data_IF_143731896286
#
_entry.id   IF_143731896286
#
_cell.length_a   1.000
_cell.length_b   1.000
_cell.length_c   1.000
_cell.angle_alpha   90.00
_cell.angle_beta   90.00
_cell.angle_gamma   90.00
#
_symmetry.space_group_name_H-M   'P 1'
#
loop_
_entity.id
_entity.type
_entity.pdbx_description
1 polymer ?
#
# COMPACT_ATOMS: atom_id res chain seq x y z
N UNK A 1 24.37 0.26 4.71
CA UNK A 1 23.27 -0.29 5.09
C UNK A 1 22.48 1.08 5.21
N UNK A 2 22.88 2.36 5.49
CA UNK A 2 21.95 3.43 6.10
C UNK A 2 21.09 3.96 5.20
N UNK A 3 21.69 3.44 3.75
CA UNK A 3 21.22 4.45 2.49
C UNK A 3 19.75 3.26 2.15
N UNK A 4 19.84 2.32 2.66
CA UNK A 4 18.56 1.48 2.41
C UNK A 4 17.55 1.41 3.02
N UNK A 5 16.86 2.44 4.44
CA UNK A 5 16.11 3.12 4.98
C UNK A 5 15.69 4.14 3.96
N UNK A 6 16.61 5.22 3.89
CA UNK A 6 16.13 6.17 2.89
C UNK A 6 15.96 5.53 1.57
N UNK A 7 16.01 4.78 0.83
CA UNK A 7 15.44 3.75 -0.19
C UNK A 7 13.61 3.47 0.08
N UNK A 8 13.73 2.85 1.37
CA UNK A 8 12.67 2.16 1.53
C UNK A 8 11.45 3.43 1.94
N UNK A 9 12.01 4.12 2.63
CA UNK A 9 11.21 5.31 2.95
C UNK A 9 10.60 6.18 1.17
N UNK A 10 11.54 6.28 0.48
CA UNK A 10 11.44 6.89 -0.86
C UNK A 10 10.33 5.94 -1.62
N UNK A 11 10.65 4.33 -1.44
CA UNK A 11 9.80 4.12 -2.66
C UNK A 11 8.06 4.16 -1.83
N UNK A 12 8.11 4.19 -0.47
CA UNK A 12 6.75 4.05 0.63
C UNK A 12 6.28 5.33 0.23
N UNK A 13 6.59 6.17 -0.17
CA UNK A 13 6.13 7.68 -0.05
C UNK A 13 5.50 7.96 -1.50
N UNK A 14 6.72 7.45 -2.75
CA UNK A 14 6.30 7.50 -3.82
C UNK A 14 4.70 6.76 -4.02
N UNK A 15 4.77 5.37 -3.49
CA UNK A 15 3.47 4.43 -3.98
C UNK A 15 2.44 5.36 -3.30
N UNK A 16 2.57 5.22 -1.84
CA UNK A 16 1.61 6.01 -1.05
C UNK A 16 0.82 7.22 -1.82
N UNK A 17 1.93 8.20 -2.31
CA UNK A 17 1.52 9.69 -2.82
C UNK A 17 0.92 9.36 -4.37
N UNK A 18 1.15 8.33 -5.09
CA UNK A 18 0.66 7.65 -6.67
C UNK A 18 -0.57 7.44 -6.24
N UNK A 19 -1.08 6.47 -4.98
CA UNK A 19 -2.28 5.92 -4.47
C UNK A 19 -3.00 7.22 -4.45
N UNK A 20 -2.53 7.86 -3.41
CA UNK A 20 -3.57 9.15 -2.95
C UNK A 20 -4.26 10.16 -4.42
N UNK A 21 -2.85 10.12 -5.29
CA UNK A 21 -3.27 10.82 -6.08
C UNK A 21 -4.56 9.93 -7.44
N UNK A 22 -4.11 8.74 -7.21
CA UNK A 22 -5.27 8.04 -7.90
C UNK A 22 -6.13 7.85 -7.83
N UNK A 23 -6.61 7.97 -6.85
CA UNK A 23 -7.87 8.01 -5.96
C UNK A 23 -8.69 9.15 -6.08
N UNK A 24 -7.55 10.67 -6.04
CA UNK A 24 -8.21 11.69 -5.93
C UNK A 24 -8.64 12.05 -7.56
N UNK A 25 -7.61 11.85 -8.24
CA UNK A 25 -7.99 12.36 -9.88
C UNK A 25 -9.56 11.94 -10.00
N UNK A 26 -9.37 10.34 -9.65
CA UNK A 26 -10.67 9.39 -10.21
C UNK A 26 -11.80 10.33 -9.60
N UNK A 27 -12.02 10.52 -7.57
CA UNK A 27 -12.81 11.22 -7.38
C UNK A 27 -13.32 12.58 -8.22
N UNK A 28 -12.37 13.21 -8.61
CA UNK A 28 -12.54 14.24 -9.42
C UNK A 28 -13.22 14.73 -11.07
N UNK A 29 -12.82 13.48 -11.60
CA UNK A 29 -13.56 12.99 -12.75
C UNK A 29 -14.82 11.71 -12.80
N UNK A 30 -14.91 11.51 -11.77
CA UNK A 30 -15.95 10.31 -11.64
C UNK A 30 -17.53 10.82 -11.12
N UNK A 31 -18.75 10.39 -11.74
CA UNK A 31 -19.67 10.61 -11.39
C UNK A 31 -20.42 9.94 -10.61
N UNK A 32 -21.07 10.86 -9.67
CA UNK A 32 -21.74 9.28 -8.24
C UNK A 32 -23.11 9.10 -9.00
N UNK A 33 -23.23 7.52 -8.96
CA UNK A 33 -24.67 6.92 -9.36
C UNK A 33 -24.82 5.96 -7.84
N UNK A 34 -26.35 5.64 -7.40
CA UNK A 34 -27.00 5.05 -6.66
C UNK A 34 -26.67 3.97 -7.12
N UNK A 35 -25.77 2.86 -6.40
CA UNK A 35 -25.87 1.47 -6.12
C UNK A 35 -26.81 0.64 -5.84
N UNK A 36 -26.54 -0.59 -5.56
CA UNK A 36 -27.11 -1.38 -4.49
C UNK A 36 -26.32 -2.95 -4.54
N UNK A 37 -26.03 -3.03 -3.08
CA UNK A 37 -25.14 -3.97 -2.63
C UNK A 37 -25.97 -5.40 -3.07
N UNK A 38 -26.17 -6.06 -3.94
CA UNK A 38 -26.36 -7.82 -4.61
C UNK A 38 -26.18 -8.77 -4.06
N UNK A 39 -24.98 -8.96 -3.54
CA UNK A 39 -24.06 -10.27 -3.20
C UNK A 39 -22.36 -9.84 -2.60
N UNK A 40 -22.03 -10.67 -2.57
CA UNK A 40 -20.53 -11.09 -2.37
C UNK A 40 -19.52 -11.80 -3.14
N UNK A 41 -18.85 -11.87 -3.80
CA UNK A 41 -17.79 -12.65 -5.02
C UNK A 41 -16.78 -13.25 -3.73
N UNK A 42 -16.71 -14.42 -3.00
CA UNK A 42 -16.04 -15.02 -2.06
C UNK A 42 -14.67 -15.44 -3.03
N UNK A 43 -13.53 -14.86 -2.78
CA UNK A 43 -12.33 -15.45 -2.76
C UNK A 43 -11.59 -16.06 -2.02
N UNK A 44 -11.26 -17.01 -2.03
CA UNK A 44 -10.30 -18.29 -1.44
C UNK A 44 -8.83 -18.31 -1.74
N UNK A 45 -8.45 -18.02 -0.59
CA UNK A 45 -6.69 -18.29 -0.86
C UNK A 45 -6.21 -19.44 -0.71
N UNK A 46 -5.63 -20.49 -1.27
CA UNK A 46 -5.24 -21.93 -0.65
C UNK A 46 -3.55 -21.52 -0.29
N UNK A 47 -3.60 -21.63 0.71
CA UNK A 47 -1.99 -21.54 0.93
C UNK A 47 -1.65 -23.61 1.33
N UNK A 48 -0.64 -23.47 1.13
CA UNK A 48 0.18 -25.18 0.90
C UNK A 48 -0.23 -25.38 2.57
N UNK A 49 0.15 -24.85 3.64
CA UNK A 49 0.31 -24.98 4.95
C UNK A 49 -1.18 -24.30 5.99
N UNK A 50 -1.60 -23.50 5.42
CA UNK A 50 -2.87 -23.06 5.80
C UNK A 50 -3.96 -22.80 5.52
N UNK A 51 -4.69 -22.57 6.90
CA UNK A 51 -6.47 -23.04 7.05
C UNK A 51 -6.36 -21.86 5.62
N UNK A 52 -7.65 -22.23 4.76
CA UNK A 52 -8.14 -21.65 3.25
C UNK A 52 -8.56 -20.01 3.97
N UNK A 53 -7.68 -19.12 3.71
CA UNK A 53 -8.46 -17.86 4.32
C UNK A 53 -9.33 -16.95 3.11
N UNK A 54 -10.79 -16.49 3.28
CA UNK A 54 -11.80 -16.41 2.62
C UNK A 54 -11.47 -14.83 2.94
N UNK A 55 -11.77 -14.14 1.23
CA UNK A 55 -12.37 -12.49 1.70
C UNK A 55 -13.51 -12.58 0.48
N UNK A 56 -14.01 -11.16 1.13
CA UNK A 56 -15.41 -11.27 0.47
C UNK A 56 -15.26 -9.64 -0.39
N UNK A 57 -15.57 -9.71 -1.37
CA UNK A 57 -15.44 -8.37 -2.50
C UNK A 57 -17.05 -8.15 -2.84
N UNK A 58 -18.00 -6.89 -2.19
CA UNK A 58 -19.11 -6.68 -2.80
C UNK A 58 -19.45 -6.38 -4.10
N UNK A 59 -20.29 -7.65 -4.59
CA UNK A 59 -21.23 -7.04 -5.83
C UNK A 59 -21.82 -6.02 -5.63
N UNK A 60 -22.12 -5.18 -6.74
CA UNK A 60 -22.78 -3.98 -6.32
C UNK A 60 -23.36 -3.92 -7.71
N UNK A 61 -24.46 -3.68 -7.84
CA UNK A 61 -25.67 -3.13 -8.57
C UNK A 61 -26.07 -2.16 -9.28
N UNK A 62 -25.69 -0.98 -10.21
CA UNK A 62 -25.98 0.59 -10.06
C UNK A 62 -26.72 0.82 -11.71
N UNK A 63 -27.02 1.92 -11.78
CA UNK A 63 -27.76 2.07 -13.22
C UNK A 63 -26.74 3.35 -13.55
N UNK A 64 -26.47 3.66 -14.70
CA UNK A 64 -25.35 4.45 -15.35
C UNK A 64 -25.74 4.59 -17.09
N UNK A 65 -26.27 5.55 -17.33
CA UNK A 65 -26.82 6.36 -18.80
C UNK A 65 -27.56 4.82 -19.61
N UNK A 66 -28.43 4.99 -18.57
CA UNK A 66 -29.78 4.00 -18.73
C UNK A 66 -29.58 2.69 -19.03
N UNK A 67 -28.60 1.81 -18.50
CA UNK A 67 -28.27 0.92 -18.67
C UNK A 67 -28.27 0.29 -17.25
N UNK A 68 -28.82 -0.91 -16.51
CA UNK A 68 -28.02 -1.10 -15.39
C UNK A 68 -26.94 -2.07 -15.59
N UNK A 69 -26.04 -2.32 -14.34
CA UNK A 69 -24.34 -2.84 -14.81
C UNK A 69 -24.05 -3.32 -13.25
N UNK A 70 -23.25 -4.31 -13.37
CA UNK A 70 -22.81 -4.63 -11.60
C UNK A 70 -21.02 -4.69 -11.98
N UNK A 71 -20.60 -4.62 -11.08
CA UNK A 71 -19.16 -4.34 -10.83
C UNK A 71 -18.86 -5.24 -9.27
N UNK A 72 -18.03 -5.63 -9.52
CA UNK A 72 -17.08 -6.23 -8.01
C UNK A 72 -16.23 -5.44 -7.92
N UNK A 73 -15.91 -4.98 -6.48
CA UNK A 73 -15.38 -4.35 -5.30
C UNK A 73 -14.08 -4.87 -6.05
N UNK A 74 -13.04 -4.09 -6.25
CA UNK A 74 -11.44 -4.45 -6.56
C UNK A 74 -10.62 -5.02 -5.40
N UNK A 75 -11.67 -4.19 -4.36
CA UNK A 75 -10.98 -4.99 -2.66
C UNK A 75 -11.68 -5.71 -1.98
N UNK A 76 -10.55 -7.01 -1.80
CA UNK A 76 -11.52 -8.19 -1.16
C UNK A 76 -11.09 -7.75 0.10
N UNK A 77 -12.06 -8.26 1.12
CA UNK A 77 -11.61 -8.07 2.80
C UNK A 77 -12.33 -8.85 3.38
N UNK A 78 -11.30 -9.56 4.84
CA UNK A 78 -12.16 -10.52 5.69
C UNK A 78 -13.47 -10.31 6.12
N UNK A 79 -13.62 -8.66 6.40
CA UNK A 79 -14.69 -8.00 6.48
C UNK A 79 -15.86 -7.53 5.63
N UNK A 80 -17.01 -8.06 6.29
CA UNK A 80 -18.05 -8.05 5.22
C UNK A 80 -18.54 -6.13 5.50
N UNK A 81 -18.13 -5.14 5.06
CA UNK A 81 -18.63 -3.79 5.41
C UNK A 81 -20.34 -3.31 5.19
N UNK A 82 -20.66 -4.15 4.51
CA UNK A 82 -22.45 -3.80 4.19
C UNK A 82 -23.22 -4.93 3.89
N UNK A 83 -24.66 -4.85 4.24
CA UNK A 83 -25.09 -5.81 4.20
C UNK A 83 -25.87 -6.07 2.31
N UNK A 84 -26.36 -6.84 1.92
CA UNK A 84 -26.70 -7.35 0.55
C UNK A 84 -28.47 -6.54 0.91
N UNK A 85 -28.65 -5.64 -0.19
CA UNK A 85 -29.35 -4.86 -0.16
C UNK A 85 -29.33 -3.47 0.07
N UNK A 86 -27.93 -2.85 1.02
CA UNK A 86 -27.86 -1.58 0.94
C UNK A 86 -27.39 -0.45 -0.08
N UNK A 87 -27.85 0.52 0.29
CA UNK A 87 -28.05 1.49 -0.82
C UNK A 87 -26.58 2.44 -0.65
N UNK A 88 -25.61 2.34 -1.89
CA UNK A 88 -24.25 2.84 -1.56
C UNK A 88 -24.30 4.14 -3.09
N UNK A 89 -22.90 4.64 -2.19
CA UNK A 89 -22.55 5.08 -3.72
C UNK A 89 -21.16 4.86 -4.44
N UNK A 90 -21.72 4.90 -5.80
CA UNK A 90 -20.94 4.21 -6.65
C UNK A 90 -20.25 5.50 -7.31
N UNK A 91 -18.61 5.56 -8.08
CA UNK A 91 -18.27 6.54 -8.63
C UNK A 91 -17.78 5.96 -9.43
N UNK A 92 -18.50 6.24 -11.17
CA UNK A 92 -18.14 5.72 -12.62
C UNK A 92 -17.69 6.43 -13.33
N UNK A 93 -16.42 6.57 -13.48
CA UNK A 93 -15.34 7.01 -14.53
C UNK A 93 -16.28 7.48 -15.75
N UNK A 94 -16.20 8.52 -16.50
CA UNK A 94 -16.96 9.70 -17.20
C UNK A 94 -16.76 8.92 -18.55
N UNK A 95 -15.10 8.42 -18.53
CA UNK A 95 -14.99 7.85 -19.87
C UNK A 95 -15.18 6.52 -20.21
N UNK A 96 -15.33 5.65 -19.31
CA UNK A 96 -15.32 4.37 -19.17
C UNK A 96 -16.20 3.95 -18.18
N UNK A 97 -17.20 3.42 -18.33
CA UNK A 97 -18.51 3.41 -17.56
C UNK A 97 -18.12 1.66 -17.00
N UNK A 98 -16.99 1.36 -17.45
CA UNK A 98 -16.78 -0.40 -16.63
C UNK A 98 -15.86 0.19 -15.48
N UNK A 99 -15.26 1.08 -15.06
CA UNK A 99 -14.25 1.41 -14.23
C UNK A 99 -15.29 2.11 -12.80
N UNK A 100 -16.01 1.17 -12.62
CA UNK A 100 -16.74 1.69 -11.01
C UNK A 100 -15.64 1.27 -9.99
N UNK A 101 -16.17 2.33 -8.87
CA UNK A 101 -15.41 2.01 -7.92
C UNK A 101 -16.58 2.67 -6.46
N UNK A 102 -16.43 1.86 -5.58
CA UNK A 102 -17.23 2.25 -4.05
C UNK A 102 -16.70 3.78 -3.51
N UNK A 103 -17.24 4.56 -3.55
CA UNK A 103 -17.11 6.27 -2.93
C UNK A 103 -16.06 5.41 -1.62
N UNK A 104 -16.51 4.52 -1.02
CA UNK A 104 -15.82 4.46 0.63
C UNK A 104 -14.49 3.57 0.21
N UNK A 105 -14.28 3.70 -0.87
CA UNK A 105 -12.81 3.04 -1.54
C UNK A 105 -11.47 3.54 -0.22
N UNK A 106 -11.05 2.63 0.94
CA UNK A 106 -9.85 2.53 1.64
C UNK A 106 -8.95 3.06 1.00
N UNK A 107 -8.58 2.58 -0.14
CA UNK A 107 -7.52 2.90 -1.30
C UNK A 107 -6.35 4.02 -0.57
N UNK A 108 -7.38 5.33 -0.71
CA UNK A 108 -6.66 6.84 -0.62
C UNK A 108 -6.00 6.50 0.76
N UNK A 109 -6.99 5.61 1.64
CA UNK A 109 -6.75 6.16 3.55
C UNK A 109 -5.63 5.12 3.30
N UNK A 110 -4.90 4.00 2.92
CA UNK A 110 -3.99 2.91 2.90
C UNK A 110 -3.10 4.04 2.02
N UNK A 111 -2.88 4.44 0.96
CA UNK A 111 -2.09 5.48 0.11
C UNK A 111 -1.47 6.58 1.05
N UNK A 112 -2.40 6.87 1.92
CA UNK A 112 -1.65 7.97 2.91
C UNK A 112 -0.99 7.50 4.42
N UNK A 113 -1.53 6.22 4.86
CA UNK A 113 -0.68 5.62 5.60
C UNK A 113 0.81 5.08 5.29
N UNK A 114 0.91 4.76 4.01
CA UNK A 114 2.09 4.19 3.09
C UNK A 114 2.62 5.65 3.49
N UNK A 115 2.73 6.70 2.65
CA UNK A 115 3.11 7.62 2.40
C UNK A 115 3.40 8.33 3.82
N UNK A 116 2.85 8.38 4.42
CA UNK A 116 2.96 9.09 6.11
C UNK A 116 4.01 8.13 6.66
N UNK A 117 4.10 7.38 6.75
CA UNK A 117 5.03 6.22 7.24
C UNK A 117 6.79 6.48 6.32
N UNK A 118 6.78 6.55 5.03
CA UNK A 118 7.89 6.62 3.94
C UNK A 118 8.16 8.21 4.47
N UNK A 119 7.34 9.26 4.24
CA UNK A 119 8.21 10.59 4.63
C UNK A 119 8.82 10.63 6.38
N UNK A 120 8.19 9.83 7.55
CA UNK A 120 8.34 9.52 8.60
C UNK A 120 9.20 8.92 8.31
N UNK A 121 10.09 7.91 8.07
CA UNK A 121 11.00 6.84 8.15
C UNK A 121 12.44 8.04 6.97
N UNK A 122 12.13 8.53 5.78
CA UNK A 122 12.82 10.15 5.34
C UNK A 122 13.22 10.72 6.41
N UNK A 123 12.58 11.65 7.15
CA UNK A 123 12.76 12.60 8.45
C UNK A 123 13.87 11.62 9.23
N UNK A 124 13.35 10.98 9.96
CA UNK A 124 14.08 10.02 10.66
C UNK A 124 16.08 9.86 10.36
N UNK A 125 15.75 9.07 9.11
CA UNK A 125 16.95 9.09 8.37
C UNK A 125 17.87 10.49 7.89
N UNK A 126 16.96 11.38 8.01
CA UNK A 126 18.05 12.99 8.16
C UNK A 126 18.66 13.29 9.57
N UNK A 127 17.46 12.60 10.60
CA UNK A 127 18.07 13.51 12.05
C UNK A 127 18.72 12.36 12.81
N UNK A 128 19.11 11.44 12.39
CA UNK A 128 20.40 10.31 12.92
C UNK A 128 21.59 10.68 11.99
N UNK A 129 21.07 10.19 11.05
CA UNK A 129 22.46 10.13 9.86
C UNK A 129 22.55 11.58 9.49
N UNK A 130 24.18 12.36 10.08
CA UNK A 130 24.39 13.21 9.76
C UNK A 130 24.99 13.06 8.17
N UNK A 131 24.01 13.64 7.34
CA UNK A 131 23.92 13.69 5.79
C UNK A 131 25.55 13.76 5.43
N UNK A 132 26.34 13.10 5.20
CA UNK A 132 27.69 13.30 4.94
C UNK A 132 27.93 13.78 3.05
N UNK A 133 28.52 14.64 2.65
CA UNK A 133 28.14 14.60 1.23
C UNK A 133 28.56 13.36 0.56
N UNK A 134 29.12 12.67 1.01
CA UNK A 134 29.33 11.16 0.56
C UNK A 134 28.60 9.91 0.30
N UNK A 135 27.04 10.62 1.60
CA UNK A 135 26.24 9.56 1.48
C UNK A 135 25.22 10.07 0.22
N UNK A 136 25.32 10.99 0.38
CA UNK A 136 24.56 12.13 -1.04
C UNK A 136 24.88 11.45 -2.56
N UNK A 137 26.20 11.42 -2.45
CA UNK A 137 26.93 11.31 -3.44
C UNK A 137 25.92 9.62 -3.97
N UNK A 138 26.52 8.52 -3.19
CA UNK A 138 26.33 7.21 -3.00
C UNK A 138 24.38 6.84 -3.24
N UNK A 139 23.76 8.00 -2.53
CA UNK A 139 21.77 7.62 -3.14
C UNK A 139 22.12 8.31 -4.33
N UNK A 140 22.52 9.43 -4.97
CA UNK A 140 22.39 10.04 -6.35
C UNK A 140 22.78 8.86 -7.13
N UNK A 141 24.27 7.95 -6.73
CA UNK A 141 24.68 7.21 -8.12
C UNK A 141 23.46 5.74 -8.15
N UNK A 142 23.09 5.59 -6.93
CA UNK A 142 22.33 4.17 -6.52
C UNK A 142 20.95 4.47 -7.57
N UNK A 143 20.11 6.09 -7.53
CA UNK A 143 19.47 6.11 -8.25
C UNK A 143 19.45 6.27 -9.62
N UNK A 144 20.33 7.11 -10.38
CA UNK A 144 21.38 6.83 -11.30
C UNK A 144 20.95 5.71 -11.91
N UNK A 145 21.66 4.79 -11.39
CA UNK A 145 21.80 3.00 -11.61
C UNK A 145 20.63 2.57 -11.89
N UNK A 146 19.79 2.92 -10.73
CA UNK A 146 18.15 2.28 -10.78
C UNK A 146 17.34 2.75 -12.48
N UNK A 147 17.41 4.11 -12.58
CA UNK A 147 16.98 4.34 -13.39
C UNK A 147 17.36 4.53 -14.93
N UNK A 148 18.86 3.59 -15.07
CA UNK A 148 19.63 3.31 -15.76
C UNK A 148 19.18 1.96 -16.15
N UNK A 149 19.24 0.85 -15.05
CA UNK A 149 18.53 -0.55 -15.10
C UNK A 149 16.94 -0.41 -15.49
N UNK A 150 16.08 0.72 -15.15
CA UNK A 150 14.94 0.70 -15.94
C UNK A 150 14.78 1.03 -17.01
N UNK A 151 15.29 2.08 -17.59
CA UNK A 151 15.82 2.29 -18.86
C UNK A 151 16.09 1.30 -19.84
N UNK A 152 17.36 0.59 -19.70
CA UNK A 152 17.64 -0.31 -20.26
C UNK A 152 16.43 -1.72 -20.76
N UNK A 153 15.58 -1.86 -18.81
CA UNK A 153 14.21 -2.67 -19.18
C UNK A 153 13.48 -2.01 -20.54
N UNK A 154 13.17 -1.12 -20.23
CA UNK A 154 12.22 -0.14 -21.24
C UNK A 154 13.01 -0.11 -22.38
N UNK A 155 13.67 0.00 -23.03
CA UNK A 155 14.59 -0.28 -24.07
C UNK A 155 14.89 -1.87 -24.74
N UNK A 156 14.99 -2.62 -23.99
CA UNK A 156 14.71 -3.90 -24.09
C UNK A 156 13.52 -4.50 -24.34
N UNK A 157 12.36 -3.92 -23.86
CA UNK A 157 10.93 -3.98 -24.47
C UNK A 157 10.65 -3.10 -25.72
N UNK A 158 11.61 -2.27 -26.32
CA UNK A 158 11.14 -1.18 -27.69
C UNK A 158 10.30 -0.07 -27.11
N UNK A 159 10.05 0.13 -25.79
CA UNK A 159 8.97 1.28 -25.13
C UNK A 159 9.87 2.42 -25.56
N UNK A 160 9.58 3.20 -26.91
CA UNK A 160 10.11 4.48 -26.85
C UNK A 160 8.97 5.22 -26.96
N UNK A 161 7.63 5.14 -27.05
CA UNK A 161 6.37 6.16 -26.26
C UNK A 161 5.58 5.58 -25.22
N UNK A 162 5.40 6.51 -24.49
CA UNK A 162 4.15 6.59 -23.28
C UNK A 162 3.09 5.66 -23.85
N UNK A 163 2.70 5.58 -24.87
CA UNK A 163 1.81 4.93 -25.41
C UNK A 163 2.38 3.24 -25.27
N UNK A 164 3.77 3.00 -25.53
CA UNK A 164 4.48 1.52 -25.40
C UNK A 164 4.37 1.61 -24.06
N UNK A 165 4.43 2.40 -23.30
CA UNK A 165 4.44 1.92 -21.53
C UNK A 165 3.31 1.60 -21.52
N UNK A 166 2.07 2.15 -21.71
CA UNK A 166 0.34 1.80 -21.42
C UNK A 166 0.42 0.69 -22.00
N UNK A 167 0.87 0.19 -23.11
CA UNK A 167 0.54 -1.32 -23.72
C UNK A 167 1.29 -2.39 -22.97
N UNK A 168 2.56 -1.93 -22.51
CA UNK A 168 3.17 -2.66 -21.55
C UNK A 168 2.51 -2.99 -20.50
N UNK A 169 2.20 -1.71 -19.61
CA UNK A 169 1.46 -2.12 -18.62
C UNK A 169 0.05 -2.80 -18.90
N UNK A 170 -0.57 -2.78 -19.48
CA UNK A 170 -1.72 -3.33 -20.65
C UNK A 170 -1.25 -4.43 -20.33
N UNK A 171 -0.26 -5.06 -20.92
CA UNK A 171 0.15 -6.38 -21.26
C UNK A 171 0.45 -7.00 -19.48
N UNK A 172 0.90 -6.38 -19.04
CA UNK A 172 1.34 -6.85 -17.30
C UNK A 172 -0.26 -6.82 -16.74
N UNK A 173 -1.38 -6.15 -17.67
CA UNK A 173 -2.23 -6.35 -16.86
C UNK A 173 -2.95 -7.12 -16.84
N UNK A 174 -3.01 -7.76 -18.63
CA UNK A 174 -3.49 -9.37 -19.20
C UNK A 174 -2.81 -10.28 -18.56
N UNK A 175 -1.36 -10.38 -18.77
CA UNK A 175 -0.60 -11.42 -17.96
C UNK A 175 -1.00 -11.53 -16.91
N UNK A 176 -1.30 -10.81 -15.99
CA UNK A 176 -1.80 -10.78 -14.23
C UNK A 176 -3.22 -10.98 -14.54
N UNK A 177 -4.13 -11.03 -15.37
CA UNK A 177 -5.51 -11.24 -15.72
C UNK A 177 -5.46 -12.63 -16.05
N UNK A 178 -4.05 -13.01 -17.27
CA UNK A 178 -4.56 -14.41 -17.21
C UNK A 178 -3.91 -15.30 -16.40
N UNK A 179 -3.06 -15.19 -15.84
CA UNK A 179 -2.26 -15.84 -14.14
C UNK A 179 -3.06 -15.86 -12.85
N UNK A 180 -4.26 -14.53 -13.10
CA UNK A 180 -5.57 -14.79 -11.78
C UNK A 180 -6.67 -15.28 -12.51
N UNK A 181 -7.26 -15.29 -13.78
CA UNK A 181 -7.81 -15.85 -14.32
C UNK A 181 -7.35 -17.39 -14.49
N UNK A 182 -6.41 -18.18 -14.38
CA UNK A 182 -5.63 -19.08 -14.21
C UNK A 182 -6.01 -19.74 -13.02
N UNK A 183 -5.76 -19.11 -11.59
CA UNK A 183 -5.91 -19.60 -10.59
C UNK A 183 -7.42 -19.35 -9.87
N UNK A 184 -8.01 -18.42 -10.40
CA UNK A 184 -9.68 -17.47 -10.18
C UNK A 184 -10.85 -18.75 -10.54
N UNK A 185 -9.95 -19.57 -11.49
CA UNK A 185 -11.00 -20.60 -12.01
C UNK A 185 -11.59 -21.43 -11.09
N UNK A 186 -10.96 -21.74 -10.25
CA UNK A 186 -11.51 -22.12 -8.90
C UNK A 186 -12.61 -21.03 -8.06
N UNK A 187 -14.24 -21.62 -8.89
CA UNK A 187 -15.49 -21.42 -8.42
C UNK A 187 -15.44 -19.73 -7.40
N UNK A 188 -15.66 -18.69 -8.33
CA UNK A 188 -16.35 -17.66 -8.26
C UNK A 188 -17.57 -18.04 -7.27
N UNK A 189 -18.13 -18.32 -6.19
CA UNK A 189 -19.30 -18.08 -5.67
C UNK A 189 -19.32 -16.86 -5.48
N UNK A 190 -20.76 -16.70 -5.95
CA UNK A 190 -21.55 -15.58 -5.83
C UNK A 190 -22.43 -15.56 -4.58
N UNK A 191 -22.43 -15.40 -3.29
CA UNK A 191 -22.76 -15.01 -1.95
C UNK A 191 -24.36 -13.60 -2.62
N UNK A 192 -25.18 -14.58 -2.65
CA UNK A 192 -26.58 -13.14 -3.06
C UNK A 192 -27.68 -13.61 -1.49
N UNK A 193 -27.47 -14.68 -0.95
CA UNK A 193 -28.76 -15.31 0.27
C UNK A 193 -28.26 -14.36 1.49
N UNK A 194 -28.71 -13.43 2.03
CA UNK A 194 -28.52 -12.81 3.37
C UNK A 194 -27.89 -13.90 4.41
N UNK A 195 -29.16 -14.81 4.37
CA UNK A 195 -28.71 -15.89 5.41
C UNK A 195 -27.24 -16.24 5.94
N UNK A 196 -26.54 -16.87 4.50
CA UNK A 196 -25.61 -17.37 4.57
C UNK A 196 -24.34 -15.65 4.52
N UNK A 197 -24.25 -14.80 4.27
CA UNK A 197 -23.80 -13.64 4.83
C UNK A 197 -23.84 -13.93 6.73
N UNK A 198 -24.70 -13.86 7.08
CA UNK A 198 -24.86 -13.69 8.90
C UNK A 198 -23.63 -14.35 8.93
N UNK A 199 -23.58 -15.81 8.49
CA UNK A 199 -22.78 -17.17 9.60
C UNK A 199 -21.50 -16.41 9.46
N UNK A 200 -21.33 -15.64 8.26
CA UNK A 200 -19.78 -15.31 7.45
C UNK A 200 -19.18 -14.37 8.55
N UNK A 201 -19.93 -13.34 8.71
CA UNK A 201 -19.59 -12.03 9.48
C UNK A 201 -19.40 -12.23 11.16
N UNK A 202 -20.06 -13.63 11.37
CA UNK A 202 -19.97 -13.96 13.00
C UNK A 202 -18.81 -14.65 13.01
N UNK A 203 -18.11 -15.31 12.27
CA UNK A 203 -16.78 -15.61 12.31
C UNK A 203 -15.40 -14.62 12.43
N UNK A 204 -15.90 -13.42 11.42
CA UNK A 204 -14.12 -13.19 11.60
C UNK A 204 -14.67 -11.67 11.85
N UNK A 205 -15.16 -11.24 12.78
CA UNK A 205 -14.92 -10.19 13.74
C UNK A 205 -13.75 -9.74 14.28
N UNK A 206 -12.70 -8.47 13.55
CA UNK A 206 -11.20 -8.71 14.45
C UNK A 206 -11.22 -8.38 16.24
N UNK A 207 -10.75 -9.42 16.62
CA UNK A 207 -11.11 -9.39 18.10
C UNK A 207 -10.87 -7.80 18.88
N UNK A 208 -10.93 -6.87 19.43
CA UNK A 208 -10.94 -5.50 19.58
C UNK A 208 -9.84 -5.49 20.56
N UNK A 209 -9.44 -6.46 20.99
CA UNK A 209 -7.79 -6.75 21.42
C UNK A 209 -6.94 -6.33 20.49
N UNK A 210 -6.83 -6.59 19.26
CA UNK A 210 -5.89 -6.71 18.78
C UNK A 210 -6.26 -4.69 18.05
N UNK A 211 -6.69 -4.26 17.70
CA UNK A 211 -6.76 -2.65 17.59
C UNK A 211 -6.15 -2.20 18.89
N UNK A 212 -6.30 -2.51 20.52
CA UNK A 212 -5.62 -2.43 21.18
C UNK A 212 -4.19 -2.31 21.34
N UNK A 213 -3.53 -3.41 21.30
CA UNK A 213 -2.53 -3.66 21.08
C UNK A 213 -2.01 -2.84 19.86
N UNK A 214 -2.33 -2.80 18.52
CA UNK A 214 -2.05 -1.63 17.61
C UNK A 214 -1.66 -0.28 18.51
N UNK A 215 -2.53 0.10 19.03
CA UNK A 215 -2.95 1.98 19.58
C UNK A 215 -1.89 1.72 20.90
N UNK A 216 -1.58 0.98 21.70
CA UNK A 216 -0.46 0.80 22.68
C UNK A 216 0.51 0.61 22.09
N UNK A 217 1.39 -0.22 21.04
CA UNK A 217 2.59 -0.15 20.29
C UNK A 217 3.08 1.21 19.91
N UNK A 218 1.77 1.84 18.95
CA UNK A 218 1.77 2.97 18.40
C UNK A 218 2.13 4.50 19.58
N UNK A 219 1.37 4.14 20.27
CA UNK A 219 1.53 5.32 21.49
C UNK A 219 2.95 5.23 22.31
N UNK A 220 3.21 3.89 22.23
CA UNK A 220 4.57 3.36 23.01
C UNK A 220 6.07 3.64 22.08
N UNK A 221 5.78 3.58 20.60
CA UNK A 221 6.68 3.82 19.97
C UNK A 221 6.90 5.74 19.88
N UNK A 222 5.30 6.27 19.94
CA UNK A 222 5.50 7.61 19.85
C UNK A 222 6.69 8.28 21.49
N UNK A 223 5.96 7.98 22.37
CA UNK A 223 6.70 8.15 23.64
C UNK A 223 8.24 7.70 23.75
N UNK A 224 8.93 6.62 23.24
CA UNK A 224 9.99 6.14 23.32
C UNK A 224 10.86 7.29 22.42
N UNK A 225 10.25 7.49 21.20
CA UNK A 225 10.82 8.46 20.72
C UNK A 225 11.06 9.85 21.01
N UNK A 226 9.98 10.37 22.16
CA UNK A 226 10.42 11.76 22.36
C UNK A 226 10.96 11.51 23.40
N UNK A 227 11.08 10.36 24.69
CA UNK A 227 11.85 10.16 25.66
C UNK A 227 13.51 10.34 24.73
N UNK A 228 13.50 9.42 24.06
CA UNK A 228 15.50 9.40 23.17
C UNK A 228 15.80 10.99 22.83
N UNK A 229 14.72 11.51 22.19
CA UNK A 229 15.27 13.10 21.59
C UNK A 229 15.39 13.82 23.32
N UNK A 230 14.88 13.94 24.16
CA UNK A 230 15.08 14.29 25.57
C UNK A 230 16.25 14.11 26.16
N UNK A 231 16.87 12.70 26.09
CA UNK A 231 17.96 12.25 26.73
C UNK A 231 18.97 12.54 25.97
N UNK A 232 18.85 12.72 24.54
CA UNK A 232 19.94 13.10 23.38
C UNK A 232 20.05 15.04 23.82
N UNK A 233 18.96 15.73 23.65
CA UNK A 233 19.06 17.17 24.21
C UNK A 233 19.70 17.25 25.60
N UNK A 234 19.63 16.53 26.51
CA UNK A 234 19.92 16.57 27.84
C UNK A 234 21.54 16.63 27.45
N UNK A 235 21.95 15.21 26.54
CA UNK A 235 23.55 14.63 26.86
C UNK A 235 23.95 15.81 25.73
N UNK A 236 23.93 16.90 24.61
CA UNK A 236 24.28 17.70 24.33
C UNK A 236 24.59 18.95 25.26
N UNK A 237 23.16 19.00 25.97
CA UNK A 237 23.34 20.53 27.06
C UNK A 237 24.66 20.56 28.10
N UNK A 238 24.97 18.90 28.22
CA UNK A 238 25.83 18.82 29.57
C UNK A 238 27.25 18.27 29.15
N UNK A 239 27.25 18.04 27.99
CA UNK A 239 28.36 17.41 27.02
C UNK A 239 29.63 18.98 26.67
N UNK A 240 30.82 18.48 27.22
CA UNK A 240 31.81 20.02 27.63
C UNK A 240 32.45 19.12 26.49
N UNK A 241 33.20 19.98 25.23
CA UNK A 241 34.30 19.57 24.71
C UNK A 241 35.06 19.67 25.25
N UNK A 242 36.42 18.01 25.18
CA UNK A 242 37.71 17.98 25.61
C UNK A 242 38.25 17.67 24.60
N UNK A 243 39.81 18.36 24.60
CA UNK A 243 40.65 18.37 23.70
C UNK A 243 41.37 16.73 24.08
N UNK A 244 41.22 15.62 23.26
CA UNK A 244 41.91 14.04 23.20
C UNK A 244 42.84 14.11 22.20
N UNK A 245 43.63 13.37 22.75
CA UNK A 245 45.31 12.71 22.04
C UNK A 245 44.41 10.95 21.20
N UNK A 246 44.77 10.76 20.27
CA UNK A 246 44.42 9.56 19.97
C UNK A 246 45.75 8.92 20.22
N UNK A 247 45.23 7.85 21.06
CA UNK A 247 46.67 6.81 21.95
C UNK A 247 46.58 5.45 20.93
N UNK A 248 45.69 5.37 20.31
CA UNK A 248 45.98 3.73 20.09
C UNK A 248 44.76 3.37 18.70
N UNK A 249 44.81 2.38 17.86
CA UNK A 249 43.84 2.39 16.50
C UNK A 249 43.60 0.65 16.65
N UNK A 250 42.05 0.54 17.21
CA UNK A 250 42.11 -1.19 16.93
C UNK A 250 41.54 -1.61 15.85
N UNK A 251 42.28 -2.70 15.47
CA UNK A 251 41.98 -2.91 14.37
C UNK A 251 40.86 -4.10 14.81
N UNK A 252 39.84 -3.88 14.17
CA UNK A 252 38.35 -4.89 14.08
C UNK A 252 38.57 -6.19 12.70
N UNK A 253 39.11 -7.16 12.43
CA UNK A 253 38.43 -7.74 10.94
C UNK A 253 37.38 -8.46 11.35
N UNK A 254 36.52 -7.81 10.59
CA UNK A 254 34.65 -8.24 10.43
C UNK A 254 35.29 -9.85 9.67
N UNK A 255 34.86 -10.89 10.24
CA UNK A 255 34.91 -11.94 9.53
C UNK A 255 33.31 -12.03 9.48
N UNK A 256 33.10 -12.34 7.98
CA UNK A 256 31.74 -12.23 7.23
C UNK A 256 31.51 -13.96 7.15
N UNK A 257 31.19 -14.95 7.51
CA UNK A 257 30.43 -16.06 7.91
C UNK A 257 29.29 -15.67 7.46
#
# INVERSE_FOLDING_TARGET
MEIIVFIVGLVFSLLGGFLVWDGYRFRKTAREAAGRVVGYEVRQSKSRNSASQETYAPVVEYQYGGKTRQFTGRLASSLISYQIGDRVPVLVAAQDADDARLKASGMPVAGGIFFTIGVATMIFFFYIFQVSRFSLATAAFVIVVLLVQAGMALRKHNIRSIDDVKSFIAGLKSLKSAYLQSNVQNQRTVITDPAQLVRYRAKNRMPVWVAAIFLVAGLGLCAGGVILALKRQAFLDTAVAADGTIVDFVRRTSTSD
#
